data_IF_083724438523
#
_entry.id   IF_083724438523
#
_cell.length_a   1.000
_cell.length_b   1.000
_cell.length_c   1.000
_cell.angle_alpha   90.00
_cell.angle_beta   90.00
_cell.angle_gamma   90.00
#
_symmetry.space_group_name_H-M   'P 1'
#
loop_
_entity.id
_entity.type
_entity.pdbx_description
1 polymer ?
#
# COMPACT_ATOMS: atom_id res chain seq x y z
N UNK A 1 5.43 -8.22 11.86
CA UNK A 1 4.33 -7.85 13.07
C UNK A 1 3.97 -9.36 12.78
N UNK A 2 2.67 -9.15 11.89
CA UNK A 2 1.53 -9.97 12.14
C UNK A 2 2.09 -11.93 12.04
N UNK A 3 3.21 -12.27 11.61
CA UNK A 3 3.25 -14.01 11.51
C UNK A 3 4.38 -13.82 13.26
N UNK A 4 4.36 -12.80 13.98
CA UNK A 4 4.94 -13.21 15.33
C UNK A 4 3.94 -13.19 16.33
N UNK A 5 2.69 -12.75 15.80
CA UNK A 5 1.01 -13.18 16.58
C UNK A 5 0.37 -14.14 16.21
N UNK A 6 1.21 -15.30 15.45
CA UNK A 6 0.78 -16.01 14.65
C UNK A 6 -0.48 -16.13 13.62
N UNK A 7 -0.45 -14.49 13.24
CA UNK A 7 -1.89 -14.08 11.97
C UNK A 7 -0.67 -15.09 10.64
N UNK A 8 -1.07 -15.42 9.98
CA UNK A 8 -1.28 -15.57 8.56
C UNK A 8 -1.52 -14.38 7.62
N UNK A 9 -1.00 -14.33 6.89
CA UNK A 9 -0.92 -13.57 5.50
C UNK A 9 -0.39 -14.34 4.27
N UNK A 10 -0.99 -13.70 3.14
CA UNK A 10 -0.85 -13.74 1.69
C UNK A 10 -0.49 -12.41 1.06
N UNK A 11 0.86 -12.49 0.51
CA UNK A 11 1.75 -11.15 0.24
C UNK A 11 1.47 -11.44 -1.32
N UNK A 12 0.55 -10.15 -2.01
CA UNK A 12 0.64 -10.02 -3.11
C UNK A 12 1.67 -8.82 -4.07
N UNK A 13 2.42 -9.07 -5.09
CA UNK A 13 3.04 -7.82 -5.90
C UNK A 13 1.78 -7.26 -6.15
N UNK A 14 1.83 -5.81 -6.34
CA UNK A 14 0.45 -4.86 -7.15
C UNK A 14 1.19 -3.69 -7.70
N UNK A 15 0.62 -3.00 -8.23
CA UNK A 15 0.96 -1.89 -8.54
C UNK A 15 -0.26 -1.01 -8.74
N UNK A 16 -0.16 0.16 -8.00
CA UNK A 16 -1.22 1.61 -7.83
C UNK A 16 -1.63 2.39 -8.82
N UNK A 17 -2.96 2.25 -9.20
CA UNK A 17 -3.09 2.61 -10.85
C UNK A 17 -2.81 4.62 -10.83
N UNK A 18 -2.65 4.94 -9.70
CA UNK A 18 -2.88 6.26 -10.07
C UNK A 18 -0.84 7.03 -10.09
N UNK A 19 -0.14 6.12 -9.28
CA UNK A 19 1.68 6.42 -9.60
C UNK A 19 2.18 5.46 -10.57
N UNK A 20 1.11 4.36 -10.42
CA UNK A 20 2.08 3.40 -11.09
C UNK A 20 3.55 2.64 -10.54
N UNK A 21 3.65 2.90 -8.89
CA UNK A 21 4.38 2.65 -8.38
C UNK A 21 4.13 1.25 -8.08
N UNK A 22 4.77 0.69 -8.10
CA UNK A 22 4.84 -1.06 -7.19
C UNK A 22 4.52 -0.75 -5.84
N UNK A 23 3.33 -1.56 -5.18
CA UNK A 23 2.74 -1.47 -3.70
C UNK A 23 2.67 -2.81 -3.45
N UNK A 24 2.05 -2.98 -2.31
CA UNK A 24 2.22 -4.66 -1.92
C UNK A 24 0.37 -4.74 -1.06
N UNK A 25 -0.09 -5.66 -1.76
CA UNK A 25 -1.41 -6.35 -1.17
C UNK A 25 -0.94 -7.37 -0.37
N UNK A 26 -1.50 -7.21 0.90
CA UNK A 26 -1.55 -8.43 1.77
C UNK A 26 -3.14 -8.90 2.09
N UNK A 27 -3.23 -9.97 1.59
CA UNK A 27 -4.51 -10.88 2.16
C UNK A 27 -4.17 -11.39 3.02
N UNK A 28 -5.42 -11.12 4.61
CA UNK A 28 -4.82 -11.79 5.97
C UNK A 28 -6.59 -12.34 6.04
N UNK A 29 -6.26 -13.36 6.19
CA UNK A 29 -7.42 -14.26 7.14
C UNK A 29 -7.52 -14.62 8.83
N UNK A 30 -7.98 -13.85 9.49
CA UNK A 30 -8.39 -13.89 10.68
C UNK A 30 -9.42 -14.26 11.31
N UNK A 31 -9.71 -14.79 12.16
CA UNK A 31 -11.00 -14.98 13.65
C UNK A 31 -11.53 -13.40 13.97
N UNK A 32 -12.76 -13.44 13.99
CA UNK A 32 -13.23 -11.63 14.44
C UNK A 32 -12.79 -11.81 16.02
N UNK A 33 -12.20 -12.20 16.99
CA UNK A 33 -11.76 -11.78 17.88
C UNK A 33 -10.09 -11.51 17.85
N UNK A 34 -9.80 -11.73 16.66
CA UNK A 34 -7.96 -11.15 15.98
C UNK A 34 -8.20 -9.53 15.44
N UNK A 35 -9.59 -9.67 14.69
CA UNK A 35 -9.28 -8.60 13.65
C UNK A 35 -8.74 -7.16 14.50
N UNK A 36 -9.19 -6.20 15.20
CA UNK A 36 -8.34 -5.46 16.12
C UNK A 36 -7.27 -5.36 16.38
N UNK A 37 -6.67 -6.37 16.78
CA UNK A 37 -5.04 -6.88 16.91
C UNK A 37 -4.47 -6.80 15.79
N UNK A 38 -4.91 -7.26 14.32
CA UNK A 38 -4.28 -7.39 13.33
C UNK A 38 -4.57 -5.95 12.65
N UNK A 39 -5.68 -5.05 12.84
CA UNK A 39 -5.45 -3.46 12.25
C UNK A 39 -4.44 -2.21 13.09
N UNK A 40 -4.51 -2.89 14.48
CA UNK A 40 -3.41 -2.46 15.27
C UNK A 40 -1.88 -2.56 14.58
N UNK A 41 -1.27 -3.94 14.87
CA UNK A 41 -0.14 -3.96 13.58
C UNK A 41 -0.36 -3.38 12.69
N UNK A 42 -1.02 -3.52 11.77
CA UNK A 42 -0.95 -2.42 10.86
C UNK A 42 -0.73 -1.15 10.57
N UNK A 43 -1.85 -0.81 11.53
CA UNK A 43 -1.75 0.59 11.26
C UNK A 43 -0.28 0.64 12.08
N UNK A 44 0.03 0.52 13.27
CA UNK A 44 1.79 0.77 14.12
C UNK A 44 2.85 0.57 13.02
N UNK A 45 2.98 -0.42 11.51
CA UNK A 45 3.65 -0.87 10.58
C UNK A 45 3.74 0.11 9.76
N UNK A 46 2.17 0.20 9.12
CA UNK A 46 2.10 1.07 7.68
C UNK A 46 1.73 2.45 8.04
N UNK A 47 3.07 3.29 7.93
CA UNK A 47 2.97 4.55 8.10
C UNK A 47 3.19 5.89 6.58
N UNK A 48 2.58 6.59 6.57
CA UNK A 48 2.32 7.49 5.44
C UNK A 48 4.20 8.23 5.32
N UNK A 49 4.35 7.90 4.32
CA UNK A 49 5.63 8.25 3.88
C UNK A 49 5.55 9.93 2.54
N UNK A 50 6.63 10.56 2.09
CA UNK A 50 6.19 10.82 1.02
C UNK A 50 7.23 10.31 -0.01
N UNK A 51 6.62 10.38 -1.67
CA UNK A 51 7.31 9.99 -2.26
C UNK A 51 7.84 10.99 -3.46
N UNK A 52 8.78 11.43 -3.84
CA UNK A 52 9.06 11.99 -4.88
C UNK A 52 8.84 11.99 -6.17
N UNK A 53 7.65 12.29 -6.78
CA UNK A 53 7.70 11.68 -8.56
C UNK A 53 7.96 13.17 -9.57
N UNK A 54 9.00 12.43 -10.21
CA UNK A 54 8.97 13.90 -11.84
C UNK A 54 7.76 13.98 -12.55
N UNK A 55 7.36 14.87 -12.49
CA UNK A 55 6.26 14.72 -13.57
C UNK A 55 7.12 15.18 -15.05
N UNK A 56 6.43 14.09 -15.41
CA UNK A 56 6.60 14.32 -17.33
C UNK A 56 6.04 15.16 -17.98
N UNK A 57 5.26 16.43 -17.41
CA UNK A 57 5.03 17.07 -18.51
C UNK A 57 5.62 17.63 -19.22
N UNK A 58 5.21 17.74 -20.64
CA UNK A 58 5.75 17.79 -21.58
C UNK A 58 5.52 19.20 -21.66
N UNK A 59 6.81 20.36 -21.44
CA UNK A 59 6.34 21.72 -21.90
C UNK A 59 7.91 21.54 -22.89
N UNK A 60 7.16 20.96 -24.45
CA UNK A 60 8.25 21.41 -25.34
C UNK A 60 7.56 22.49 -26.18
N UNK A 61 8.04 23.60 -25.88
CA UNK A 61 8.43 24.79 -26.66
C UNK A 61 9.60 25.66 -26.06
N UNK A 62 10.43 25.22 -27.25
CA UNK A 62 11.79 26.15 -27.39
C UNK A 62 12.86 25.73 -26.93
N UNK A 63 13.98 24.52 -27.35
CA UNK A 63 15.08 23.99 -27.13
C UNK A 63 16.14 23.95 -26.05
N UNK A 64 15.48 24.31 -25.06
CA UNK A 64 15.91 24.17 -23.19
C UNK A 64 15.66 23.07 -22.70
N UNK A 65 16.52 22.27 -21.70
CA UNK A 65 16.07 21.17 -21.00
C UNK A 65 15.51 22.05 -19.89
N UNK A 66 13.96 21.19 -20.05
CA UNK A 66 12.96 21.80 -19.04
C UNK A 66 13.50 20.95 -18.10
N UNK A 67 14.06 20.96 -17.14
CA UNK A 67 14.00 20.14 -15.83
C UNK A 67 12.93 19.84 -14.26
N UNK A 68 12.12 18.16 -15.52
CA UNK A 68 10.81 18.23 -15.17
C UNK A 68 10.83 18.62 -13.54
N UNK A 69 9.93 19.12 -12.93
CA UNK A 69 9.40 19.37 -11.92
C UNK A 69 9.28 18.30 -11.28
N UNK A 70 9.90 18.12 -9.55
CA UNK A 70 9.18 16.99 -8.40
C UNK A 70 8.00 17.77 -7.53
N UNK A 71 7.31 16.64 -7.93
CA UNK A 71 6.05 17.08 -7.31
C UNK A 71 6.00 16.14 -5.79
N UNK A 72 5.60 16.32 -4.88
CA UNK A 72 6.22 15.81 -3.66
C UNK A 72 4.60 15.36 -3.14
N UNK A 73 4.13 14.31 -3.49
CA UNK A 73 2.86 13.60 -3.02
C UNK A 73 3.28 12.66 -2.15
N UNK A 74 2.17 12.74 -0.57
CA UNK A 74 2.19 11.62 0.14
C UNK A 74 1.36 10.53 -0.01
N UNK A 75 2.67 9.47 -0.21
CA UNK A 75 1.93 8.28 -0.02
C UNK A 75 1.92 7.20 1.06
N UNK A 76 0.82 7.10 1.98
CA UNK A 76 0.58 6.72 3.03
C UNK A 76 -0.34 5.72 3.69
N UNK A 77 0.52 4.88 4.48
CA UNK A 77 -0.68 4.21 5.67
C UNK A 77 -0.74 2.91 4.58
N UNK A 78 -2.19 2.22 5.50
CA UNK A 78 -2.37 1.52 4.68
C UNK A 78 -3.78 1.60 4.30
N UNK A 79 -4.11 0.83 2.63
CA UNK A 79 -6.03 1.06 2.91
C UNK A 79 -6.30 -0.21 2.87
N UNK A 80 -6.89 -0.39 3.66
CA UNK A 80 -7.57 -1.80 4.53
C UNK A 80 -9.09 -2.22 4.02
N UNK A 81 -9.31 -3.14 3.53
CA UNK A 81 -10.55 -3.49 3.28
C UNK A 81 -10.81 -4.92 4.25
N UNK A 82 -12.08 -4.96 5.01
CA UNK A 82 -12.51 -6.26 5.84
C UNK A 82 -14.03 -6.30 5.12
N UNK A 83 -13.78 -7.74 4.98
CA UNK A 83 -14.84 -8.23 4.39
C UNK A 83 -15.10 -9.72 5.48
N UNK A 84 -16.85 -9.77 5.51
CA UNK A 84 -16.97 -11.06 6.36
C UNK A 84 -16.71 -12.15 5.95
N UNK A 85 -16.69 -13.55 5.89
CA UNK A 85 -16.35 -14.92 5.07
C UNK A 85 -17.04 -15.97 6.19
N UNK A 86 -17.94 -16.19 4.95
CA UNK A 86 -19.27 -17.10 5.09
C UNK A 86 -18.15 -18.42 5.45
N UNK A 87 -17.07 -18.66 5.00
CA UNK A 87 -16.20 -19.47 5.00
C UNK A 87 -15.18 -20.49 4.65
N UNK A 88 -14.07 -19.92 5.30
CA UNK A 88 -12.49 -20.54 5.37
C UNK A 88 -11.71 -22.15 5.73
N UNK A 89 -11.44 -22.55 4.76
CA UNK A 89 -10.74 -23.87 4.85
C UNK A 89 -9.09 -23.90 4.67
N UNK A 90 -8.59 -24.43 5.54
CA UNK A 90 -7.24 -24.53 5.65
C UNK A 90 -6.98 -25.81 5.83
N UNK A 91 -6.12 -26.25 4.79
CA UNK A 91 -5.50 -27.62 4.33
C UNK A 91 -4.00 -27.74 4.79
#
# INVERSE_FOLDING_TARGET
>A
ALNNEKLSATRLFSSGGFLKAGNTTMMIGVENENLEKALDLIKANSRKHKENIRSTAHGSFLGGLTTGETIEITVGGATIFVTEVERMEKY
#
